data_IF_489692335636
#
_entry.id   IF_489692335636
#
_cell.length_a   1.000
_cell.length_b   1.000
_cell.length_c   1.000
_cell.angle_alpha   90.00
_cell.angle_beta   90.00
_cell.angle_gamma   90.00
#
_symmetry.space_group_name_H-M   'P 1'
#
loop_
_entity.id
_entity.type
_entity.pdbx_description
1 polymer ?
#
# COMPACT_ATOMS: atom_id res chain seq x y z
N UNK A 1 11.82 -40.70 -20.39
CA UNK A 1 11.60 -40.04 -18.66
C UNK A 1 10.67 -40.64 -18.25
N UNK A 2 11.01 -41.32 -17.27
CA UNK A 2 10.43 -41.60 -16.47
C UNK A 2 9.11 -41.07 -15.76
N UNK A 3 7.97 -41.43 -15.93
CA UNK A 3 7.14 -40.41 -15.37
C UNK A 3 6.43 -39.65 -15.96
N UNK A 4 6.75 -38.91 -17.28
CA UNK A 4 6.34 -37.98 -17.87
C UNK A 4 4.83 -37.34 -17.49
N UNK A 5 3.78 -38.54 -18.09
CA UNK A 5 2.42 -37.72 -17.86
C UNK A 5 1.61 -37.78 -16.59
N UNK A 6 2.23 -38.83 -15.27
CA UNK A 6 2.25 -38.28 -14.03
C UNK A 6 2.23 -36.83 -13.68
N UNK A 7 3.76 -36.18 -14.13
CA UNK A 7 4.00 -34.89 -14.13
C UNK A 7 3.61 -33.51 -14.55
N UNK A 8 3.11 -34.45 -15.72
CA UNK A 8 1.95 -33.19 -16.62
C UNK A 8 0.99 -33.04 -15.83
N UNK A 9 -0.09 -34.28 -15.44
CA UNK A 9 -1.05 -34.54 -14.79
C UNK A 9 -1.03 -33.57 -13.52
N UNK A 10 -0.14 -33.46 -12.74
CA UNK A 10 0.30 -33.03 -11.25
C UNK A 10 0.35 -30.89 -11.51
N UNK A 11 1.30 -31.10 -12.73
CA UNK A 11 1.59 -29.80 -12.99
C UNK A 11 -0.09 -29.16 -13.85
N UNK A 12 -0.92 -30.23 -14.13
CA UNK A 12 -1.61 -28.98 -14.79
C UNK A 12 -3.18 -28.58 -13.72
N UNK A 13 -2.98 -29.13 -12.48
CA UNK A 13 -3.85 -28.96 -11.18
C UNK A 13 -2.61 -27.92 -10.53
N UNK A 14 -1.68 -27.81 -10.14
CA UNK A 14 -0.77 -27.02 -9.36
C UNK A 14 0.40 -26.37 -10.36
N UNK A 15 0.40 -25.59 -9.19
CA UNK A 15 2.11 -24.87 -9.63
C UNK A 15 3.16 -24.72 -9.32
N UNK A 16 3.63 -26.57 -9.31
CA UNK A 16 4.12 -27.26 -9.42
C UNK A 16 6.18 -27.24 -9.60
N UNK A 17 7.01 -26.51 -9.71
CA UNK A 17 8.19 -27.26 -10.63
C UNK A 17 8.30 -28.23 -11.05
N UNK A 18 9.17 -28.69 -12.19
CA UNK A 18 9.57 -30.28 -12.89
C UNK A 18 10.15 -30.65 -11.66
N UNK A 19 11.29 -30.45 -11.16
CA UNK A 19 12.26 -31.60 -9.76
C UNK A 19 11.10 -31.55 -8.73
N UNK A 20 10.41 -30.41 -8.33
CA UNK A 20 10.04 -30.96 -7.48
C UNK A 20 8.70 -32.19 -7.54
N UNK A 21 8.07 -31.78 -8.66
CA UNK A 21 6.60 -32.73 -9.33
C UNK A 21 7.85 -34.28 -8.84
N UNK A 22 8.80 -34.27 -9.48
CA UNK A 22 9.57 -35.87 -9.78
C UNK A 22 9.85 -35.90 -8.47
N UNK A 23 10.37 -35.22 -7.43
CA UNK A 23 10.21 -35.38 -6.13
C UNK A 23 9.02 -36.54 -5.26
N UNK A 24 8.06 -35.28 -5.11
CA UNK A 24 6.60 -35.83 -4.65
C UNK A 24 6.08 -36.97 -5.12
N UNK A 25 6.29 -37.34 -6.57
CA UNK A 25 6.34 -38.82 -7.55
C UNK A 25 6.86 -39.99 -7.20
N UNK A 26 8.43 -39.30 -6.67
CA UNK A 26 9.15 -40.57 -6.13
C UNK A 26 8.45 -40.79 -4.59
N UNK A 27 8.62 -40.05 -4.06
CA UNK A 27 8.49 -40.31 -2.42
C UNK A 27 6.80 -40.75 -2.69
N UNK A 28 5.87 -40.96 -3.31
CA UNK A 28 4.57 -41.89 -3.25
C UNK A 28 4.55 -42.61 -4.71
N UNK A 29 5.93 -43.15 -4.55
CA UNK A 29 5.52 -44.07 -5.83
C UNK A 29 4.78 -44.07 -6.92
N UNK A 30 4.53 -43.00 -7.61
CA UNK A 30 4.21 -42.51 -9.13
C UNK A 30 2.37 -42.16 -8.68
N UNK A 31 1.92 -42.05 -7.64
CA UNK A 31 0.56 -42.23 -7.12
C UNK A 31 0.29 -40.54 -7.44
N UNK A 32 -0.44 -40.29 -8.26
CA UNK A 32 -0.19 -38.31 -8.45
C UNK A 32 -1.40 -38.11 -7.25
N UNK A 33 -2.49 -38.78 -7.13
CA UNK A 33 -3.13 -38.37 -5.91
C UNK A 33 -2.89 -38.08 -4.49
N UNK A 34 -1.58 -38.61 -4.27
CA UNK A 34 -0.77 -38.96 -3.05
C UNK A 34 0.36 -37.69 -2.84
N UNK A 35 0.94 -37.85 -4.66
CA UNK A 35 2.04 -36.75 -4.54
C UNK A 35 0.92 -35.02 -4.94
N UNK A 36 -0.06 -34.89 -5.16
CA UNK A 36 -0.97 -33.75 -4.49
C UNK A 36 -1.08 -33.37 -3.29
N UNK A 37 -1.45 -34.28 -2.49
CA UNK A 37 -1.45 -34.06 -1.18
C UNK A 37 -0.68 -33.82 -0.18
N UNK A 38 0.68 -34.37 -1.11
CA UNK A 38 1.92 -34.35 0.32
C UNK A 38 2.28 -32.73 -0.30
N UNK A 39 1.94 -32.45 -1.61
CA UNK A 39 2.02 -30.99 -2.41
C UNK A 39 1.51 -30.11 -1.32
N UNK A 40 0.37 -30.02 -1.38
CA UNK A 40 -0.57 -29.44 -0.67
C UNK A 40 -0.13 -28.85 1.44
N UNK A 41 0.09 -30.46 1.97
CA UNK A 41 0.56 -30.20 2.95
C UNK A 41 2.17 -29.33 3.22
N UNK A 42 3.26 -29.81 2.30
CA UNK A 42 3.90 -29.18 2.20
C UNK A 42 3.92 -27.23 1.87
N UNK A 43 2.69 -27.22 1.24
CA UNK A 43 2.89 -25.58 0.82
C UNK A 43 1.83 -24.87 1.66
N UNK A 44 1.27 -25.71 2.57
CA UNK A 44 0.18 -25.10 3.27
C UNK A 44 1.08 -24.33 4.82
N UNK A 45 2.12 -25.49 5.02
CA UNK A 45 3.42 -25.72 5.91
C UNK A 45 3.98 -24.53 5.88
N UNK A 46 4.68 -23.96 4.34
CA UNK A 46 5.35 -23.04 3.75
C UNK A 46 4.64 -21.77 4.54
N UNK A 47 3.22 -21.33 3.90
CA UNK A 47 2.63 -20.21 3.78
C UNK A 47 2.43 -20.18 5.21
N UNK A 48 1.89 -21.32 6.69
CA UNK A 48 2.06 -20.55 7.62
C UNK A 48 3.21 -20.43 8.66
N UNK A 49 4.15 -20.87 7.71
CA UNK A 49 5.49 -20.28 8.61
C UNK A 49 6.08 -18.52 8.02
N UNK A 50 5.12 -17.80 7.10
CA UNK A 50 5.74 -16.66 6.58
C UNK A 50 4.21 -15.75 6.98
N UNK A 51 3.71 -16.04 7.43
CA UNK A 51 2.24 -15.49 7.91
C UNK A 51 1.83 -16.00 9.65
N UNK A 52 1.70 -14.37 10.17
CA UNK A 52 0.56 -14.60 11.16
C UNK A 52 -0.57 -14.82 11.31
N UNK A 53 -1.07 -15.42 10.21
CA UNK A 53 -2.81 -15.74 9.82
C UNK A 53 -3.20 -16.47 10.48
N UNK A 54 -4.47 -16.85 10.88
CA UNK A 54 -4.94 -18.29 11.13
C UNK A 54 -5.04 -19.44 10.07
N UNK A 55 -4.74 -20.72 10.38
CA UNK A 55 -4.80 -21.77 9.28
C UNK A 55 -5.49 -21.87 8.60
N UNK A 56 -7.06 -21.54 8.98
CA UNK A 56 -8.43 -21.29 8.13
C UNK A 56 -8.41 -20.30 6.86
N UNK A 57 -7.91 -18.98 7.51
CA UNK A 57 -7.64 -18.01 6.33
C UNK A 57 -7.00 -18.04 5.34
N UNK A 58 -5.23 -18.94 5.91
CA UNK A 58 -4.23 -19.65 4.83
C UNK A 58 -5.02 -20.66 3.86
N UNK A 59 -5.74 -21.49 4.80
CA UNK A 59 -6.33 -22.75 3.35
C UNK A 59 -7.71 -22.19 2.29
N UNK A 60 -8.05 -21.23 3.13
CA UNK A 60 -8.95 -20.38 2.05
C UNK A 60 -8.48 -20.07 0.78
N UNK A 61 -7.51 -19.15 1.26
CA UNK A 61 -6.59 -17.86 0.14
C UNK A 61 -5.70 -19.36 -0.58
N UNK A 62 -4.99 -20.55 0.14
CA UNK A 62 -4.41 -21.25 -0.89
C UNK A 62 -5.65 -22.17 -1.96
N UNK A 63 -6.67 -22.43 -1.05
CA UNK A 63 -7.88 -22.73 -2.25
C UNK A 63 -8.36 -22.17 -3.13
N UNK A 64 -8.69 -20.61 -2.86
CA UNK A 64 -8.66 -19.66 -4.17
C UNK A 64 -7.62 -19.19 -5.12
N UNK A 65 -6.11 -19.62 -4.79
CA UNK A 65 -5.05 -19.18 -5.28
C UNK A 65 -4.49 -20.60 -5.95
N UNK A 66 -5.26 -21.40 -5.88
CA UNK A 66 -4.59 -22.86 -6.60
C UNK A 66 -3.38 -22.89 -6.28
N UNK A 67 -2.77 -22.92 -4.47
CA UNK A 67 -2.13 -23.10 -3.95
C UNK A 67 -0.55 -22.52 -4.76
N UNK A 68 -0.97 -21.42 -5.22
CA UNK A 68 0.23 -20.53 -5.94
C UNK A 68 0.55 -19.62 -4.37
N UNK A 69 2.06 -20.30 -3.92
CA UNK A 69 2.40 -19.47 -2.83
C UNK A 69 2.20 -17.66 -2.83
N UNK A 70 2.82 -17.10 -3.78
CA UNK A 70 3.15 -15.54 -4.16
C UNK A 70 1.15 -15.15 -4.15
N UNK A 71 1.14 -15.40 -4.95
CA UNK A 71 -0.93 -14.98 -5.07
C UNK A 71 -1.16 -15.42 -3.38
N UNK A 72 -1.09 -16.40 -2.90
CA UNK A 72 -1.75 -16.86 -1.35
C UNK A 72 -1.37 -15.49 -0.40
N UNK A 73 0.09 -15.46 -0.30
CA UNK A 73 0.42 -14.48 0.26
C UNK A 73 0.34 -12.78 0.24
N UNK A 74 -0.11 -12.69 -1.30
CA UNK A 74 -0.99 -11.61 -1.55
C UNK A 74 -2.52 -11.45 -0.83
N UNK A 75 -3.30 -12.36 -0.72
CA UNK A 75 -4.84 -12.77 -0.86
C UNK A 75 -4.67 -12.43 0.73
N UNK A 76 -3.85 -13.05 1.33
CA UNK A 76 -3.85 -13.31 2.93
C UNK A 76 -3.26 -11.46 3.41
N UNK A 77 -2.60 -10.97 2.78
CA UNK A 77 -2.22 -9.32 3.15
C UNK A 77 -3.73 -8.69 2.81
N UNK A 78 -4.29 -9.03 1.74
CA UNK A 78 -5.49 -8.45 1.36
C UNK A 78 -6.53 -8.82 2.44
N UNK A 79 -6.64 -9.57 2.90
CA UNK A 79 -7.86 -9.99 3.38
C UNK A 79 -7.66 -9.33 4.60
N UNK A 80 -6.25 -9.33 5.70
CA UNK A 80 -6.13 -8.51 6.78
C UNK A 80 -6.02 -7.15 6.60
N UNK A 81 -5.61 -6.27 5.36
CA UNK A 81 -5.21 -4.99 5.99
C UNK A 81 -5.63 -4.60 4.76
N UNK A 82 -6.03 -3.32 4.82
CA UNK A 82 -6.30 -2.47 3.98
C UNK A 82 -5.16 -1.80 3.29
N UNK A 83 -5.28 -1.13 2.04
CA UNK A 83 -4.27 -0.79 1.14
C UNK A 83 -3.23 0.08 1.85
N UNK A 84 -3.97 1.46 2.50
CA UNK A 84 -3.09 2.13 3.47
C UNK A 84 -1.81 1.36 4.38
N UNK A 85 -2.75 0.45 5.42
CA UNK A 85 -1.93 0.09 6.19
C UNK A 85 -1.01 -1.37 5.59
N UNK A 86 -0.72 -1.89 4.20
CA UNK A 86 -0.28 -2.33 3.11
C UNK A 86 0.98 -1.43 2.68
N UNK A 87 0.62 -0.31 2.61
CA UNK A 87 1.68 0.98 2.05
C UNK A 87 2.56 1.37 2.89
N UNK A 88 2.13 1.25 4.75
CA UNK A 88 2.57 2.07 5.55
C UNK A 88 3.85 0.44 5.96
N UNK A 89 3.25 -0.64 5.65
CA UNK A 89 4.38 -2.01 6.34
C UNK A 89 5.41 -1.72 5.13
N UNK A 90 4.64 -1.81 3.65
CA UNK A 90 5.73 -1.77 2.31
C UNK A 90 6.84 -0.92 2.65
N UNK A 91 6.68 0.33 2.82
CA UNK A 91 7.40 1.85 2.88
C UNK A 91 7.67 1.97 3.72
N UNK A 92 7.67 1.51 5.60
CA UNK A 92 7.82 2.10 6.96
C UNK A 92 9.37 2.66 6.81
N UNK A 93 10.35 2.57 6.45
CA UNK A 93 11.48 3.37 6.06
C UNK A 93 11.82 4.52 4.77
N UNK A 94 10.65 5.04 4.43
CA UNK A 94 10.58 5.84 3.31
C UNK A 94 9.17 6.00 3.29
N UNK A 95 8.82 7.50 4.01
CA UNK A 95 7.67 7.90 4.22
C UNK A 95 7.23 9.25 3.40
N UNK A 96 8.47 9.52 2.54
CA UNK A 96 7.66 10.22 0.92
C UNK A 96 6.67 9.03 0.30
N UNK A 97 7.49 7.87 -0.45
CA UNK A 97 7.02 7.45 -1.38
C UNK A 97 5.70 6.10 -0.58
N UNK A 98 5.65 6.44 0.49
CA UNK A 98 4.68 6.09 1.50
C UNK A 98 3.30 6.75 1.11
N UNK A 99 3.37 8.10 1.27
CA UNK A 99 2.58 9.25 1.46
C UNK A 99 2.22 9.38 -0.17
N UNK A 100 2.97 9.43 -1.14
CA UNK A 100 2.53 9.30 -2.70
C UNK A 100 1.60 8.13 -2.82
N UNK A 101 2.45 6.94 -2.74
CA UNK A 101 1.31 6.05 -2.46
C UNK A 101 -0.36 6.21 -2.20
N UNK A 102 0.03 6.69 -0.88
CA UNK A 102 -1.50 6.71 -0.01
C UNK A 102 -2.41 7.49 -0.51
N UNK A 103 -1.52 8.76 -1.45
CA UNK A 103 -2.49 9.64 -2.40
C UNK A 103 -3.38 9.61 -2.87
N UNK A 104 -2.28 8.36 -4.13
CA UNK A 104 -3.31 7.53 -5.69
C UNK A 104 -3.90 6.13 -5.23
N UNK A 105 -3.72 6.13 -3.67
CA UNK A 105 -4.81 4.87 -3.35
C UNK A 105 -6.19 5.73 -2.85
N UNK A 106 -6.02 7.24 -2.02
CA UNK A 106 -7.66 8.04 -1.85
C UNK A 106 -7.94 8.29 -3.34
N UNK A 107 -6.71 8.44 -4.35
CA UNK A 107 -8.06 9.24 -5.85
C UNK A 107 -8.58 8.55 -6.18
N UNK A 108 -7.83 6.74 -6.10
CA UNK A 108 -8.77 5.54 -6.92
C UNK A 108 -10.08 5.46 -5.95
N UNK A 109 -9.71 5.43 -4.57
CA UNK A 109 -10.77 4.98 -3.73
C UNK A 109 -12.03 5.88 -3.75
N UNK A 110 -12.03 7.16 -3.98
CA UNK A 110 -12.67 8.17 -4.11
C UNK A 110 -12.86 8.87 -5.33
N UNK A 111 -12.64 8.04 -6.34
CA UNK A 111 -12.04 8.54 -7.93
C UNK A 111 -12.53 9.87 -8.38
N UNK A 112 -11.48 10.55 -7.46
CA UNK A 112 -11.41 11.84 -7.89
C UNK A 112 -11.12 12.21 -8.87
N UNK A 113 -11.66 13.71 -9.89
CA UNK A 113 -11.03 13.92 -10.68
C UNK A 113 -10.34 14.77 -10.58
N UNK A 114 -9.10 14.94 -11.76
CA UNK A 114 -8.31 15.84 -11.54
C UNK A 114 -8.41 16.40 -13.00
N UNK A 115 -8.23 17.90 -13.05
CA UNK A 115 -8.13 18.76 -14.30
C UNK A 115 -6.68 19.46 -14.03
N UNK A 116 -6.08 18.83 -14.35
CA UNK A 116 -4.29 18.98 -13.67
C UNK A 116 -4.05 19.04 -12.23
N UNK A 117 -4.36 19.89 -11.73
CA UNK A 117 -4.15 20.23 -10.24
C UNK A 117 -5.80 19.81 -9.52
N UNK A 118 -5.84 19.25 -8.53
CA UNK A 118 -6.80 18.69 -7.51
C UNK A 118 -7.50 20.07 -7.29
N UNK A 119 -8.71 20.18 -7.70
CA UNK A 119 -9.67 21.20 -6.75
C UNK A 119 -9.74 21.19 -5.31
N UNK A 120 -8.85 21.50 -4.60
CA UNK A 120 -8.54 21.98 -2.72
C UNK A 120 -9.86 22.40 -2.43
N UNK A 121 -10.77 22.96 -2.98
CA UNK A 121 -12.02 23.20 -1.85
C UNK A 121 -12.79 22.68 -1.87
N UNK A 122 -13.26 21.66 -2.98
CA UNK A 122 -14.22 20.34 -3.36
C UNK A 122 -13.64 19.18 -3.04
N UNK A 123 -12.54 18.85 -2.69
CA UNK A 123 -12.33 17.56 -2.08
C UNK A 123 -12.64 17.83 -0.58
N UNK A 124 -12.68 18.99 -0.12
CA UNK A 124 -12.99 19.04 1.57
C UNK A 124 -14.60 17.75 1.78
N UNK A 125 -15.37 18.15 0.58
CA UNK A 125 -16.92 17.35 0.71
C UNK A 125 -16.56 15.76 0.28
N UNK A 126 -15.42 15.50 0.05
CA UNK A 126 -15.53 13.93 -0.72
C UNK A 126 -14.95 13.21 0.57
N UNK A 127 -13.80 13.82 1.19
CA UNK A 127 -12.78 12.96 2.24
C UNK A 127 -12.74 13.47 3.82
N UNK A 128 -12.66 12.43 4.48
CA UNK A 128 -12.62 12.84 5.89
C UNK A 128 -11.73 13.58 5.93
N UNK A 129 -11.55 14.21 7.14
CA UNK A 129 -10.42 15.30 7.43
C UNK A 129 -8.92 15.07 7.04
N UNK A 130 -8.90 13.84 7.92
CA UNK A 130 -7.51 13.35 8.03
C UNK A 130 -6.80 12.82 6.26
N UNK A 131 -7.80 12.66 5.57
CA UNK A 131 -7.16 12.21 4.06
C UNK A 131 -7.24 13.15 3.40
N UNK A 132 -8.52 14.48 3.51
CA UNK A 132 -8.24 15.81 3.29
C UNK A 132 -7.01 16.63 3.08
N UNK A 133 -6.53 16.36 4.79
CA UNK A 133 -5.19 17.32 5.03
C UNK A 133 -4.19 16.65 4.05
N UNK A 134 -3.91 15.11 4.21
CA UNK A 134 -3.22 14.73 2.94
C UNK A 134 -2.88 15.46 1.88
N UNK A 135 -4.04 15.03 1.23
CA UNK A 135 -4.28 15.07 -0.18
C UNK A 135 -3.69 16.69 -0.48
N UNK A 136 -4.68 17.74 0.26
CA UNK A 136 -4.43 19.22 -0.01
C UNK A 136 -2.40 19.62 0.16
N UNK A 137 -2.06 19.09 1.36
CA UNK A 137 -0.29 19.20 1.66
C UNK A 137 0.51 18.59 0.85
N UNK A 138 -0.32 17.71 0.52
CA UNK A 138 0.66 16.55 -0.92
C UNK A 138 1.01 17.30 -2.13
N UNK A 139 -0.34 17.37 -2.42
CA UNK A 139 -0.66 18.61 -4.03
C UNK A 139 0.21 19.73 -3.61
N UNK A 140 -0.07 20.93 -2.75
CA UNK A 140 0.86 21.94 -2.70
C UNK A 140 1.92 21.59 -2.57
N UNK A 141 2.80 20.62 -1.97
CA UNK A 141 4.03 20.76 -1.98
C UNK A 141 4.84 19.84 -3.24
N UNK A 142 3.57 19.02 -3.75
CA UNK A 142 4.05 18.96 -5.36
C UNK A 142 4.43 19.59 -6.54
N UNK A 143 3.12 21.11 -6.09
CA UNK A 143 3.05 22.05 -7.10
C UNK A 143 4.64 22.98 -7.08
N UNK A 144 4.72 23.58 -5.16
CA UNK A 144 5.86 23.96 -4.94
C UNK A 144 6.81 23.09 -5.54
N UNK A 145 7.66 21.82 -5.65
CA UNK A 145 8.60 21.32 -6.06
C UNK A 145 8.67 21.63 -7.34
N UNK A 146 7.79 21.85 -8.27
CA UNK A 146 7.64 22.02 -9.50
C UNK A 146 7.37 23.13 -9.57
N UNK A 147 7.36 24.39 -9.57
CA UNK A 147 7.20 25.97 -9.38
C UNK A 147 8.00 26.94 -8.74
N UNK A 148 8.26 26.20 -7.68
CA UNK A 148 9.03 27.06 -6.88
C UNK A 148 7.97 27.61 -5.80
N UNK A 149 8.49 28.03 -4.89
CA UNK A 149 7.85 28.73 -3.29
C UNK A 149 7.03 30.00 -3.77
N UNK A 150 7.90 30.45 -4.38
CA UNK A 150 6.97 32.23 -4.26
C UNK A 150 5.63 32.00 -5.72
N UNK A 151 5.57 30.76 -6.57
CA UNK A 151 4.45 30.29 -7.58
C UNK A 151 3.53 29.77 -6.37
N UNK A 152 4.13 29.16 -5.96
CA UNK A 152 3.15 27.90 -4.70
C UNK A 152 2.83 28.84 -3.84
N UNK A 153 3.11 29.86 -3.22
CA UNK A 153 2.03 30.84 -1.98
C UNK A 153 1.00 31.53 -3.05
N UNK A 154 0.69 31.74 -4.28
CA UNK A 154 -0.74 31.52 -4.99
C UNK A 154 -1.61 30.59 -5.08
N UNK A 155 -0.99 29.60 -4.82
CA UNK A 155 -2.20 28.27 -4.89
C UNK A 155 -2.84 27.84 -3.62
N UNK A 156 -3.55 28.16 -3.60
CA UNK A 156 -4.45 27.91 -2.51
C UNK A 156 -4.12 28.30 -0.91
N UNK A 157 -3.40 29.50 -1.04
CA UNK A 157 -2.55 29.44 0.79
C UNK A 157 -3.60 29.08 1.97
N UNK A 158 -4.46 29.64 1.93
CA UNK A 158 -5.10 29.87 2.50
C UNK A 158 -6.03 28.86 3.45
N UNK A 159 -6.28 27.86 1.91
CA UNK A 159 -6.71 26.18 2.37
C UNK A 159 -5.37 25.14 3.05
N UNK A 160 -4.39 25.20 2.61
CA UNK A 160 -3.23 24.62 2.73
C UNK A 160 -2.97 25.23 4.35
N UNK A 161 -2.70 26.52 4.40
CA UNK A 161 -2.25 27.22 5.78
C UNK A 161 -3.21 26.79 6.85
N UNK A 162 -4.49 26.51 6.87
CA UNK A 162 -5.78 26.05 7.67
C UNK A 162 -5.56 24.47 7.79
N UNK A 163 -5.16 23.84 7.00
CA UNK A 163 -4.94 21.87 7.53
C UNK A 163 -3.20 22.06 8.48
N UNK A 164 -2.36 22.60 7.77
CA UNK A 164 -1.32 22.77 8.25
C UNK A 164 -1.16 22.99 9.81
N UNK A 165 -1.93 24.25 10.10
CA UNK A 165 -2.43 24.78 11.27
C UNK A 165 -3.00 23.87 11.98
N UNK A 166 -4.22 23.38 11.42
CA UNK A 166 -5.40 22.75 12.45
C UNK A 166 -5.26 21.06 12.41
N UNK A 167 -5.10 20.54 11.62
CA UNK A 167 -4.38 19.27 11.71
C UNK A 167 -3.23 18.94 12.05
N UNK A 168 -1.92 19.56 11.74
CA UNK A 168 -0.33 19.14 11.36
C UNK A 168 -0.28 19.88 12.62
N UNK A 169 -0.66 20.64 12.82
CA UNK A 169 -0.41 21.57 14.55
C UNK A 169 1.48 22.19 14.21
N UNK A 170 1.67 22.77 12.81
CA UNK A 170 2.77 23.57 12.52
C UNK A 170 2.15 24.76 12.17
N UNK A 171 1.78 25.49 12.89
CA UNK A 171 1.37 27.02 12.36
C UNK A 171 2.75 27.97 12.11
N UNK A 172 3.57 27.21 12.47
CA UNK A 172 5.27 28.25 11.65
C UNK A 172 5.02 28.19 10.05
N UNK A 173 4.81 26.86 9.92
CA UNK A 173 5.16 26.40 8.45
C UNK A 173 3.92 27.27 7.58
N UNK A 174 2.66 27.39 8.15
CA UNK A 174 1.51 27.68 7.90
C UNK A 174 1.67 29.35 8.19
N UNK A 175 2.28 29.99 8.96
CA UNK A 175 2.40 31.32 8.51
C UNK A 175 3.53 31.78 7.76
N UNK A 176 4.42 30.94 7.61
CA UNK A 176 5.58 31.34 6.14
C UNK A 176 4.62 31.53 4.73
N UNK A 177 4.21 30.25 4.59
CA UNK A 177 3.51 30.01 3.32
C UNK A 177 2.25 31.55 3.40
N UNK A 178 1.62 32.17 4.25
CA UNK A 178 0.50 33.13 3.91
C UNK A 178 1.75 34.54 4.24
N UNK A 179 2.42 35.01 4.43
CA UNK A 179 3.72 35.71 4.45
C UNK A 179 4.60 35.48 3.32
N UNK A 180 4.31 33.85 2.30
CA UNK A 180 5.04 34.02 1.01
C UNK A 180 7.15 34.39 1.53
N UNK A 181 6.93 33.85 2.89
CA UNK A 181 8.70 33.85 3.78
C UNK A 181 9.10 32.49 3.77
N UNK A 182 10.13 32.18 1.92
CA UNK A 182 10.66 31.10 1.67
C UNK A 182 11.70 31.02 3.05
N UNK A 183 12.78 31.95 3.30
CA UNK A 183 13.27 31.42 4.69
C UNK A 183 13.07 30.63 5.82
N UNK A 184 11.62 31.22 6.28
CA UNK A 184 10.96 30.28 7.39
C UNK A 184 10.36 29.21 7.01
N UNK A 185 9.74 29.07 5.53
CA UNK A 185 9.27 28.03 5.08
C UNK A 185 10.69 27.29 5.11
N UNK A 186 11.66 27.17 4.40
CA UNK A 186 12.58 26.43 4.04
C UNK A 186 13.53 25.63 5.87
N UNK A 187 13.49 26.86 7.03
CA UNK A 187 13.65 26.37 8.11
C UNK A 187 12.92 25.00 8.88
N UNK A 188 11.65 25.49 8.64
CA UNK A 188 10.33 24.59 9.22
C UNK A 188 9.92 23.59 8.26
N UNK A 189 10.22 23.28 6.42
CA UNK A 189 9.70 22.15 5.54
C UNK A 189 9.80 20.85 5.87
N UNK A 190 11.25 20.25 6.85
CA UNK A 190 11.45 19.08 7.23
C UNK A 190 10.89 18.77 8.15
N UNK A 191 9.48 19.44 8.71
CA UNK A 191 9.18 18.87 9.57
C UNK A 191 7.14 18.30 8.86
N UNK A 192 6.87 18.77 7.87
CA UNK A 192 5.76 18.35 7.05
C UNK A 192 6.05 16.63 6.33
N UNK A 193 6.73 16.23 6.06
CA UNK A 193 6.61 14.90 5.79
C UNK A 193 6.71 14.03 6.65
N UNK A 194 7.42 13.90 8.04
CA UNK A 194 6.83 13.12 9.52
C UNK A 194 5.90 13.06 9.70
N UNK A 195 5.47 14.61 10.00
CA UNK A 195 4.03 15.13 10.62
C UNK A 195 2.64 14.39 9.69
N UNK A 196 3.25 14.18 8.49
CA UNK A 196 1.79 13.75 7.56
C UNK A 196 1.79 12.52 7.63
N UNK A 197 3.14 12.17 7.70
CA UNK A 197 3.31 10.14 8.13
C UNK A 197 2.81 9.82 8.77
N UNK A 198 2.68 10.81 10.70
CA UNK A 198 2.66 10.02 11.88
C UNK A 198 1.15 10.32 11.98
N UNK A 199 0.46 11.42 11.21
CA UNK A 199 -0.70 11.88 11.06
C UNK A 199 -1.56 10.22 10.38
N UNK A 200 -1.24 9.45 9.24
CA UNK A 200 -1.60 9.11 8.71
C UNK A 200 -1.40 7.22 9.42
N UNK A 201 -0.71 7.31 9.88
CA UNK A 201 -0.63 5.82 11.40
C UNK A 201 -1.50 6.02 12.09
N UNK A 202 -1.49 7.35 12.63
CA UNK A 202 -2.51 7.47 14.15
C UNK A 202 -4.01 7.20 13.29
N UNK A 203 -3.90 7.56 12.32
CA UNK A 203 -5.54 7.80 11.54
C UNK A 203 -6.16 6.89 10.38
N UNK A 204 -4.92 6.04 10.53
CA UNK A 204 -5.08 4.81 9.01
C UNK A 204 -6.08 4.39 9.39
N UNK A 205 -7.40 3.89 10.24
CA UNK A 205 -8.55 3.60 10.10
C UNK A 205 -9.54 4.79 8.98
N UNK A 206 -9.27 5.68 8.82
CA UNK A 206 -9.93 6.85 8.08
C UNK A 206 -9.26 6.92 6.52
N UNK A 207 -8.47 6.17 6.03
CA UNK A 207 -7.63 5.61 4.88
C UNK A 207 -8.16 4.34 4.61
N UNK A 208 -8.26 4.82 3.13
CA UNK A 208 -8.83 3.36 2.25
C UNK A 208 -7.60 2.15 2.70
#
# INVERSE_FOLDING_TARGET
MERKQEIDELRTCFPVGIRHAQMLLSKTNGDVAAAAALFKEETTAVVLSKTDASPELVQQQLEQHQYDIAKTLAGIEEARFTITERILRKYKNDHETALDKICLAIEEAAQLKRNYWLPLNELKQQLHPHPYCLMVVSEWLSFEGWEGFDVACSFYPAVVAEEITATLQLPLVAAAILKTDEAAFQQHRMQLIPKLYAMVVQQVTQFP
#
